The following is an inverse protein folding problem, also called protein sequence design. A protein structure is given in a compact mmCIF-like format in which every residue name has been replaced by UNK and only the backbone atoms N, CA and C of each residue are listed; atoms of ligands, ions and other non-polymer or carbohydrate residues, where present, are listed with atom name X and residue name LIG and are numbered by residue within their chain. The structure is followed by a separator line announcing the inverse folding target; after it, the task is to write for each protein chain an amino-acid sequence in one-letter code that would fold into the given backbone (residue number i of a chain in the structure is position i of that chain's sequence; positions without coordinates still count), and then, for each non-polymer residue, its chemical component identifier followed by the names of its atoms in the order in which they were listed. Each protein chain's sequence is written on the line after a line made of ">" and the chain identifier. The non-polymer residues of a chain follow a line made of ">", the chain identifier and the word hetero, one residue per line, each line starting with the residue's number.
data_IF_778791967190
#
_entry.id   IF_778791967190
#
_cell.length_a   1.000
_cell.length_b   1.000
_cell.length_c   1.000
_cell.angle_alpha   90.00
_cell.angle_beta   90.00
_cell.angle_gamma   90.00
#
_symmetry.space_group_name_H-M   'P 1'
#
loop_
_entity.id
_entity.type
_entity.pdbx_description
1 polymer ?
#
# COMPACT_ATOMS: atom_id res chain seq x y z
N UNK A 1 12.49 11.12 12.45
CA UNK A 1 11.90 10.37 11.00
C UNK A 1 12.12 11.02 9.53
N UNK A 2 13.00 9.62 9.60
CA UNK A 2 14.05 10.08 8.52
C UNK A 2 12.83 9.88 7.44
N UNK A 3 12.90 11.05 6.16
CA UNK A 3 11.70 10.99 4.60
C UNK A 3 12.91 10.02 3.79
N UNK A 4 12.01 10.13 2.71
CA UNK A 4 12.79 9.66 1.50
C UNK A 4 11.69 10.10 0.49
N UNK A 5 13.39 10.77 0.06
CA UNK A 5 13.04 12.16 -0.73
C UNK A 5 13.45 11.22 -2.58
N UNK A 6 11.97 11.01 -3.65
CA UNK A 6 12.50 10.65 -4.72
C UNK A 6 12.03 11.90 -5.95
N UNK A 7 12.78 12.12 -6.74
CA UNK A 7 12.88 12.93 -7.68
C UNK A 7 12.02 12.32 -9.05
N UNK A 8 11.45 12.64 -10.01
CA UNK A 8 10.87 12.52 -10.88
C UNK A 8 10.41 13.77 -11.88
N UNK A 9 11.37 13.79 -12.96
CA UNK A 9 11.15 15.41 -14.07
C UNK A 9 11.29 16.25 -12.82
N UNK A 10 10.70 17.11 -12.85
CA UNK A 10 10.38 18.03 -12.17
C UNK A 10 9.33 18.27 -10.90
N UNK A 11 8.89 16.95 -10.56
CA UNK A 11 8.43 16.62 -9.17
C UNK A 11 9.02 16.03 -7.90
N UNK A 12 9.28 16.50 -6.92
CA UNK A 12 9.39 16.03 -5.78
C UNK A 12 8.90 15.41 -4.74
N UNK A 13 8.87 14.10 -4.93
CA UNK A 13 7.86 13.28 -3.63
C UNK A 13 8.74 12.87 -2.26
N UNK A 14 8.39 13.67 -1.12
CA UNK A 14 8.54 13.43 -0.26
C UNK A 14 7.98 12.61 0.68
N UNK A 15 8.60 11.42 1.51
CA UNK A 15 8.12 10.43 1.99
C UNK A 15 8.22 10.30 3.36
N UNK A 16 7.36 10.47 4.46
CA UNK A 16 7.28 10.57 5.85
C UNK A 16 6.89 9.85 6.28
N UNK A 17 7.05 8.15 5.79
CA UNK A 17 6.63 7.23 6.31
C UNK A 17 7.44 5.95 6.66
N UNK A 18 7.87 5.16 8.17
CA UNK A 18 9.09 4.26 8.20
C UNK A 18 8.99 2.86 6.99
N UNK A 19 7.04 2.81 6.49
CA UNK A 19 7.15 1.97 5.16
C UNK A 19 7.84 2.30 3.99
N UNK A 20 8.79 2.78 4.01
CA UNK A 20 9.38 3.35 2.41
C UNK A 20 10.60 2.94 3.02
N UNK A 21 11.27 2.48 4.31
CA UNK A 21 12.79 1.97 4.51
C UNK A 21 12.66 0.68 4.78
N UNK A 22 11.37 -0.30 4.70
CA UNK A 22 10.84 -1.12 4.52
C UNK A 22 11.78 -2.06 3.36
N UNK A 23 12.29 -3.46 3.75
CA UNK A 23 12.24 -3.85 2.28
C UNK A 23 11.38 -4.67 2.26
N UNK A 24 10.72 -5.19 0.54
CA UNK A 24 9.75 -6.34 0.44
C UNK A 24 9.60 -7.23 1.14
N UNK A 25 10.27 -7.87 1.81
CA UNK A 25 9.92 -8.95 2.86
C UNK A 25 9.14 -8.29 4.39
N UNK A 26 9.95 -7.10 4.86
CA UNK A 26 9.06 -6.44 6.08
C UNK A 26 8.50 -6.05 5.67
N UNK A 27 7.95 -5.27 4.15
CA UNK A 27 6.36 -4.83 4.09
C UNK A 27 5.83 -6.09 3.68
N UNK A 28 5.79 -7.14 3.20
CA UNK A 28 4.66 -8.09 3.06
C UNK A 28 4.42 -8.78 4.40
N UNK A 29 5.46 -8.60 5.67
CA UNK A 29 5.17 -9.23 6.92
C UNK A 29 3.91 -8.25 7.48
N UNK A 30 4.33 -6.64 7.68
CA UNK A 30 3.82 -5.74 8.29
C UNK A 30 2.07 -5.41 7.29
N UNK A 31 2.12 -5.80 6.06
CA UNK A 31 0.85 -5.96 5.67
C UNK A 31 -0.15 -7.08 6.14
N UNK A 32 0.43 -8.37 6.31
CA UNK A 32 -0.19 -9.53 6.60
C UNK A 32 -0.80 -9.26 8.23
N UNK A 33 0.14 -8.72 8.80
CA UNK A 33 0.04 -8.15 10.51
C UNK A 33 -1.62 -7.47 10.42
N UNK A 34 -1.53 -6.27 9.48
CA UNK A 34 -2.42 -5.06 9.52
C UNK A 34 -3.87 -5.64 8.95
N UNK A 35 -3.85 -6.80 7.98
CA UNK A 35 -4.79 -7.73 7.54
C UNK A 35 -5.70 -8.14 8.48
N UNK A 36 -4.76 -8.90 9.73
CA UNK A 36 -4.88 -9.78 10.68
C UNK A 36 -5.64 -9.08 11.77
N UNK A 37 -5.48 -7.56 11.68
CA UNK A 37 -5.64 -6.28 13.23
C UNK A 37 -7.00 -5.90 11.92
N UNK A 38 -7.48 -6.23 11.19
CA UNK A 38 -8.85 -5.58 9.91
C UNK A 38 -8.69 -4.03 10.02
N UNK A 39 -7.12 -3.43 9.42
CA UNK A 39 -7.37 -2.47 8.78
C UNK A 39 -8.07 -2.12 8.52
N UNK A 40 -8.80 -0.89 8.72
CA UNK A 40 -10.40 -0.40 7.94
C UNK A 40 -9.99 0.15 6.59
N UNK A 41 -8.55 0.83 6.56
CA UNK A 41 -8.16 1.00 5.04
C UNK A 41 -7.95 -0.25 3.93
N UNK A 42 -7.28 -1.27 4.57
CA UNK A 42 -6.80 -2.55 3.79
C UNK A 42 -8.28 -3.46 3.46
N UNK A 43 -8.98 -3.30 4.38
CA UNK A 43 -10.37 -4.25 4.24
C UNK A 43 -11.48 -3.26 2.86
N UNK A 44 -11.42 -2.08 2.99
CA UNK A 44 -11.95 -1.47 2.05
C UNK A 44 -11.35 -1.64 0.76
N UNK A 45 -9.68 -1.53 0.95
CA UNK A 45 -9.16 -1.87 -0.73
C UNK A 45 -9.55 -2.92 -1.50
N UNK A 46 -10.04 -4.04 -0.31
CA UNK A 46 -10.26 -5.49 -0.42
C UNK A 46 -11.22 -5.50 -1.31
N UNK A 47 -12.28 -4.74 -1.00
CA UNK A 47 -13.61 -4.94 -0.97
C UNK A 47 -13.57 -4.15 -2.86
N UNK A 48 -13.13 -3.12 -2.64
CA UNK A 48 -12.92 -2.45 -3.87
C UNK A 48 -12.35 -3.67 -5.32
N UNK A 49 -11.25 -3.62 -4.89
CA UNK A 49 -10.68 -4.73 -6.17
C UNK A 49 -10.96 -6.09 -6.18
N UNK A 50 -12.06 -6.77 -5.47
CA UNK A 50 -12.48 -7.82 -5.42
C UNK A 50 -14.01 -7.45 -6.62
N UNK A 51 -15.04 -6.20 -6.42
CA UNK A 51 -15.58 -5.52 -6.89
C UNK A 51 -15.52 -5.60 -8.60
N UNK A 52 -14.01 -4.96 -8.95
CA UNK A 52 -13.12 -4.33 -9.87
C UNK A 52 -12.70 -5.92 -10.62
N UNK A 53 -12.24 -6.94 -10.31
CA UNK A 53 -12.49 -8.42 -10.64
C UNK A 53 -13.26 -8.72 -10.98
N UNK A 54 -14.51 -8.30 -10.12
CA UNK A 54 -15.61 -9.30 -10.29
C UNK A 54 -16.61 -8.82 -11.82
N UNK A 55 -16.57 -7.50 -11.69
CA UNK A 55 -17.03 -6.65 -13.23
C UNK A 55 -16.09 -7.28 -14.22
N UNK A 56 -15.20 -6.77 -14.46
CA UNK A 56 -13.91 -7.43 -15.16
C UNK A 56 -14.20 -8.53 -16.06
N UNK A 57 -14.11 -9.86 -14.87
CA UNK A 57 -14.18 -11.01 -15.17
C UNK A 57 -16.16 -11.38 -16.00
N UNK A 58 -16.45 -10.67 -15.93
CA UNK A 58 -18.26 -11.04 -16.24
C UNK A 58 -18.23 -9.93 -17.78
N UNK A 59 -17.54 -9.01 -17.98
CA UNK A 59 -17.33 -8.69 -19.68
C UNK A 59 -16.09 -9.26 -20.67
#
# INVERSE_FOLDING_TARGET
>A
MDSKTFKSGQVTIVIHSNLVHMTSDERREWFQKEQERKNPVLMKLNEIIHKINKEVALG
#
